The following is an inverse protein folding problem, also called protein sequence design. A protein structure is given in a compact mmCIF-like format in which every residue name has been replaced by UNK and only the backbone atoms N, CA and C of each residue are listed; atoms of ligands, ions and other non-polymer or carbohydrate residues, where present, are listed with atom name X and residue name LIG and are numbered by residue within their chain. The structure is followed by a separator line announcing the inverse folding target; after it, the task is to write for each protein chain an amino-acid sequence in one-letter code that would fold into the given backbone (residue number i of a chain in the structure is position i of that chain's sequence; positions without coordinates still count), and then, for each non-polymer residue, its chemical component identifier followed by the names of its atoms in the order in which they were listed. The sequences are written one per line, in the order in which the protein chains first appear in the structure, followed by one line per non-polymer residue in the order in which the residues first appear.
data_IF_624756534865
#
_entry.id   IF_624756534865
#
_cell.length_a   1.000
_cell.length_b   1.000
_cell.length_c   1.000
_cell.angle_alpha   90.00
_cell.angle_beta   90.00
_cell.angle_gamma   90.00
#
_symmetry.space_group_name_H-M   'P 1'
#
loop_
_entity.id
_entity.type
_entity.pdbx_description
1 polymer ?
#
# COMPACT_ATOMS: atom_id res chain seq x y z
N UNK A 1 17.30 -22.33 -28.92
CA UNK A 1 16.96 -20.82 -28.46
C UNK A 1 15.63 -21.59 -27.46
N UNK A 2 16.18 -22.17 -26.29
CA UNK A 2 15.10 -22.64 -25.44
C UNK A 2 15.26 -23.13 -24.21
N UNK A 3 16.48 -22.55 -23.22
CA UNK A 3 16.34 -22.34 -22.15
C UNK A 3 15.93 -21.10 -20.88
N UNK A 4 14.15 -21.54 -21.49
CA UNK A 4 13.38 -21.18 -20.72
C UNK A 4 13.98 -20.94 -19.20
N UNK A 5 13.78 -20.04 -18.34
CA UNK A 5 13.88 -20.25 -16.82
C UNK A 5 13.53 -21.12 -16.18
N UNK A 6 13.84 -22.31 -15.28
CA UNK A 6 13.38 -23.70 -15.13
C UNK A 6 13.49 -23.08 -13.55
N UNK A 7 12.34 -23.10 -13.04
CA UNK A 7 11.94 -22.80 -11.67
C UNK A 7 12.18 -24.16 -10.95
N UNK A 8 12.98 -23.78 -9.95
CA UNK A 8 12.93 -24.83 -9.25
C UNK A 8 11.99 -25.21 -8.47
N UNK A 9 11.27 -25.94 -8.33
CA UNK A 9 10.19 -26.36 -6.97
C UNK A 9 10.91 -26.25 -5.84
N UNK A 10 9.93 -25.95 -4.53
CA UNK A 10 9.94 -25.94 -3.29
C UNK A 10 10.43 -27.56 -3.34
N UNK A 11 11.36 -27.56 -1.64
CA UNK A 11 11.29 -28.78 -1.23
C UNK A 11 10.21 -29.29 0.02
N UNK A 12 9.41 -28.27 0.19
CA UNK A 12 8.01 -28.57 0.65
C UNK A 12 7.00 -28.88 0.17
N UNK A 13 5.91 -29.17 0.99
CA UNK A 13 4.50 -29.17 -0.06
C UNK A 13 3.67 -28.00 -0.62
N UNK A 14 3.35 -28.09 -1.09
CA UNK A 14 2.47 -26.54 -1.81
C UNK A 14 1.19 -26.90 -2.03
N UNK A 15 0.34 -26.40 -1.87
CA UNK A 15 -0.87 -25.59 -2.91
C UNK A 15 -0.63 -24.77 -3.66
N UNK A 16 -1.50 -24.10 -4.49
CA UNK A 16 -1.64 -23.63 -5.65
C UNK A 16 -0.41 -22.30 -5.33
N UNK A 17 -0.81 -21.56 -4.62
CA UNK A 17 -0.58 -19.91 -4.02
C UNK A 17 0.73 -20.19 -3.21
N UNK A 18 0.31 -21.16 -2.10
CA UNK A 18 1.30 -21.07 -0.63
C UNK A 18 1.66 -22.31 -0.30
N UNK A 19 2.63 -22.67 0.86
CA UNK A 19 2.63 -24.23 1.20
C UNK A 19 1.60 -24.82 1.89
N UNK A 20 1.67 -26.01 2.09
CA UNK A 20 0.27 -26.40 3.03
C UNK A 20 0.53 -25.83 4.09
N UNK A 21 -0.14 -25.05 5.04
CA UNK A 21 -0.02 -24.72 6.15
C UNK A 21 -1.00 -25.69 7.37
N UNK A 22 -0.10 -25.41 8.71
CA UNK A 22 -0.72 -25.60 9.54
C UNK A 22 -2.45 -24.89 10.23
N UNK A 23 -3.29 -25.37 11.06
CA UNK A 23 -3.95 -24.36 11.69
C UNK A 23 -3.58 -23.33 12.35
N UNK A 24 -2.18 -22.90 12.96
CA UNK A 24 -1.40 -21.81 13.56
C UNK A 24 -1.02 -21.08 12.40
N UNK A 25 -1.07 -21.39 11.32
CA UNK A 25 -0.41 -20.71 9.82
C UNK A 25 -1.87 -19.54 9.82
N UNK A 26 -2.85 -19.80 9.89
CA UNK A 26 -4.10 -19.49 9.30
C UNK A 26 -3.88 -18.11 10.73
N UNK A 27 -4.38 -18.69 11.79
CA UNK A 27 -4.73 -18.38 12.66
C UNK A 27 -3.26 -16.93 12.83
N UNK A 28 -2.40 -16.90 13.06
CA UNK A 28 -1.18 -16.26 12.78
C UNK A 28 -1.14 -15.10 11.93
N UNK A 29 -1.81 -15.76 10.42
CA UNK A 29 -2.14 -14.53 9.58
C UNK A 29 -3.40 -14.18 10.37
N UNK A 30 -4.40 -14.13 11.04
CA UNK A 30 -5.77 -13.09 11.13
C UNK A 30 -5.19 -12.93 12.31
N UNK A 31 -4.46 -13.02 13.34
CA UNK A 31 -3.77 -12.47 14.70
C UNK A 31 -2.80 -10.89 13.99
N UNK A 32 -1.99 -11.26 13.02
CA UNK A 32 -1.31 -9.76 12.14
C UNK A 32 -2.49 -9.10 11.44
N UNK A 33 -2.96 -9.62 11.14
CA UNK A 33 -4.18 -8.38 10.29
C UNK A 33 -4.63 -7.97 11.13
N UNK A 34 -5.15 -8.54 12.09
CA UNK A 34 -5.79 -7.36 13.26
C UNK A 34 -5.23 -6.55 14.09
N UNK A 35 -3.77 -7.44 14.41
CA UNK A 35 -2.71 -6.37 15.19
C UNK A 35 -2.22 -4.97 14.50
N UNK A 36 -1.96 -5.43 13.06
CA UNK A 36 -2.08 -4.35 12.47
C UNK A 36 -2.91 -3.54 12.41
N UNK A 37 -4.16 -3.52 11.90
CA UNK A 37 -5.55 -2.81 11.71
C UNK A 37 -5.80 -1.87 13.09
N UNK A 38 -5.43 -2.89 14.30
CA UNK A 38 -5.99 -2.19 15.34
C UNK A 38 -4.70 -0.84 15.89
N UNK A 39 -3.49 -1.58 15.59
CA UNK A 39 -2.38 -0.63 16.04
C UNK A 39 -2.59 0.71 14.64
N UNK A 40 -2.90 0.09 13.55
CA UNK A 40 -3.08 1.53 12.90
C UNK A 40 -4.05 2.56 13.84
N UNK A 41 -5.28 1.80 13.99
CA UNK A 41 -6.59 2.51 14.50
C UNK A 41 -6.07 3.00 15.60
N UNK A 42 -5.34 2.71 16.74
CA UNK A 42 -4.68 3.18 18.03
C UNK A 42 -3.80 4.61 17.50
N UNK A 43 -3.07 4.55 16.31
CA UNK A 43 -2.23 5.28 15.77
C UNK A 43 -2.76 6.51 15.66
N UNK A 44 -3.85 6.72 14.41
CA UNK A 44 -5.18 7.26 14.64
C UNK A 44 -5.16 8.42 15.19
N UNK A 45 -6.18 7.68 16.34
CA UNK A 45 -6.78 8.32 17.69
C UNK A 45 -5.67 9.02 18.87
N UNK A 46 -4.94 8.20 18.96
CA UNK A 46 -4.26 8.71 20.25
C UNK A 46 -2.53 9.50 19.89
N UNK A 47 -2.57 10.60 20.38
CA UNK A 47 -1.07 11.31 19.70
C UNK A 47 0.06 10.68 20.29
N UNK A 48 0.14 10.01 21.47
CA UNK A 48 1.33 9.60 22.05
C UNK A 48 1.50 8.16 21.99
N UNK A 49 0.94 7.68 20.27
CA UNK A 49 1.22 6.55 20.17
C UNK A 49 1.46 6.83 18.76
N UNK A 50 1.22 7.99 18.04
CA UNK A 50 1.55 8.46 17.07
C UNK A 50 3.52 8.54 17.57
N UNK A 51 3.65 9.40 18.38
CA UNK A 51 5.78 9.49 19.33
C UNK A 51 5.82 8.54 19.22
N UNK A 52 5.12 7.40 20.37
CA UNK A 52 6.01 6.16 20.17
C UNK A 52 6.47 5.37 18.95
N UNK A 53 5.21 4.99 18.38
CA UNK A 53 5.56 4.28 16.92
C UNK A 53 6.10 4.86 15.74
N UNK A 54 5.75 6.22 15.77
CA UNK A 54 6.64 6.75 14.21
C UNK A 54 7.68 7.65 14.66
N UNK A 55 8.31 7.90 15.69
CA UNK A 55 9.63 8.60 16.11
C UNK A 55 10.46 7.91 17.66
N UNK A 56 9.65 7.07 18.50
CA UNK A 56 10.63 6.86 19.34
C UNK A 56 10.96 5.03 19.03
N UNK A 57 10.26 4.40 18.37
CA UNK A 57 10.49 3.44 18.03
C UNK A 57 11.24 3.34 16.74
N UNK A 58 10.98 3.84 16.12
CA UNK A 58 12.07 4.34 14.63
C UNK A 58 13.25 4.21 15.16
N UNK A 59 13.40 4.99 15.85
CA UNK A 59 15.28 5.48 16.81
C UNK A 59 15.84 4.70 17.47
N UNK A 60 15.14 4.31 18.39
CA UNK A 60 15.72 3.22 19.58
C UNK A 60 15.58 2.29 18.70
N UNK A 61 15.23 1.45 18.10
CA UNK A 61 15.07 0.31 17.19
C UNK A 61 16.36 0.51 15.97
N UNK A 62 16.15 1.66 15.33
CA UNK A 62 17.15 1.54 14.27
C UNK A 62 18.52 1.40 14.88
N UNK A 63 18.86 2.30 16.02
CA UNK A 63 19.93 2.24 16.45
C UNK A 63 20.34 1.01 17.34
N UNK A 64 20.12 0.85 18.22
CA UNK A 64 20.22 -0.16 19.39
C UNK A 64 19.61 -1.73 18.90
N UNK A 65 18.77 -1.69 17.93
CA UNK A 65 18.26 -3.43 17.66
C UNK A 65 18.51 -4.03 16.21
N UNK A 66 18.09 -3.24 15.21
CA UNK A 66 17.83 -3.61 13.68
C UNK A 66 19.04 -3.84 13.13
N UNK A 67 20.43 -3.44 13.65
CA UNK A 67 21.69 -3.94 13.19
C UNK A 67 22.39 -5.09 13.36
N UNK A 68 21.53 -5.44 15.11
CA UNK A 68 21.35 -7.28 15.53
C UNK A 68 20.96 -7.94 14.60
N UNK A 69 19.76 -7.66 15.03
CA UNK A 69 18.23 -8.47 15.02
C UNK A 69 18.65 -8.83 12.79
N UNK A 70 18.80 -8.32 12.19
CA UNK A 70 18.78 -8.55 10.85
C UNK A 70 20.24 -8.90 10.58
N UNK A 71 21.27 -9.31 11.27
CA UNK A 71 22.42 -9.67 10.52
C UNK A 71 22.24 -11.01 10.45
N UNK A 72 22.11 -11.73 9.15
CA UNK A 72 22.61 -13.53 8.69
C UNK A 72 21.21 -13.50 8.22
N UNK A 73 20.16 -12.50 8.54
CA UNK A 73 18.60 -13.16 7.76
C UNK A 73 18.55 -12.14 6.24
N UNK A 74 17.27 -12.19 5.44
CA UNK A 74 17.05 -12.18 4.37
C UNK A 74 16.50 -10.67 4.54
N UNK A 75 16.68 -10.02 5.93
CA UNK A 75 16.13 -9.00 6.21
C UNK A 75 17.48 -8.02 6.31
N UNK A 76 18.50 -8.34 6.06
CA UNK A 76 19.79 -7.84 6.37
C UNK A 76 19.67 -7.07 4.96
N UNK A 77 18.95 -6.80 3.80
CA UNK A 77 19.70 -6.41 2.58
C UNK A 77 18.89 -4.81 2.92
N UNK A 78 19.52 -4.06 2.01
CA UNK A 78 19.10 -2.25 2.03
C UNK A 78 18.05 -1.81 1.74
N UNK A 79 16.64 -3.31 1.03
CA UNK A 79 16.08 -2.92 0.09
C UNK A 79 14.60 -2.84 1.84
N UNK A 80 14.95 -3.84 2.98
CA UNK A 80 13.62 -3.44 3.62
C UNK A 80 13.73 -2.02 4.50
N UNK A 81 15.19 -1.80 4.77
CA UNK A 81 15.64 -0.89 5.61
C UNK A 81 14.89 0.63 4.97
N UNK A 82 15.27 0.66 3.53
CA UNK A 82 14.87 1.92 2.62
C UNK A 82 13.27 1.79 2.46
N UNK A 83 12.47 0.39 2.47
CA UNK A 83 11.07 0.69 2.79
C UNK A 83 10.44 1.15 3.89
N UNK A 84 10.60 1.16 4.75
CA UNK A 84 10.35 1.14 6.56
C UNK A 84 10.73 2.53 6.27
N UNK A 85 11.63 3.56 6.14
CA UNK A 85 11.53 5.09 6.06
C UNK A 85 10.80 5.63 5.11
N UNK A 86 10.96 4.33 3.76
CA UNK A 86 9.77 5.70 2.90
C UNK A 86 8.34 5.04 3.48
N UNK A 87 8.00 4.18 3.87
CA UNK A 87 6.59 4.22 4.33
C UNK A 87 6.75 5.41 6.11
N UNK A 88 7.72 5.03 6.35
CA UNK A 88 7.72 6.17 7.73
C UNK A 88 7.32 7.63 7.34
N UNK A 89 8.24 8.12 6.02
CA UNK A 89 7.95 9.32 6.20
C UNK A 89 6.72 9.50 5.56
N UNK A 90 6.16 8.68 4.35
CA UNK A 90 4.89 8.43 4.08
C UNK A 90 3.78 8.65 5.09
N UNK A 91 4.20 8.11 6.62
CA UNK A 91 3.01 7.82 7.64
C UNK A 91 3.06 8.86 8.46
N UNK A 92 4.01 9.88 8.13
CA UNK A 92 4.70 11.06 8.95
C UNK A 92 3.71 12.40 8.24
N UNK A 93 3.68 12.21 7.08
CA UNK A 93 3.75 13.29 6.09
C UNK A 93 1.72 13.80 6.40
N UNK A 94 1.08 12.34 6.41
CA UNK A 94 -0.39 12.12 7.10
C UNK A 94 -0.68 12.66 8.23
N UNK A 95 0.23 12.27 9.35
CA UNK A 95 0.45 12.81 10.41
C UNK A 95 0.55 14.47 10.64
N UNK A 96 1.21 14.88 9.73
CA UNK A 96 1.22 16.34 9.23
C UNK A 96 0.09 17.12 9.01
N UNK A 97 -0.54 16.53 8.41
CA UNK A 97 -1.71 17.14 7.63
C UNK A 97 -2.88 16.95 8.72
N UNK A 98 -3.33 15.57 9.48
CA UNK A 98 -3.99 15.71 11.07
C UNK A 98 -3.59 15.95 12.02
N UNK A 99 -2.52 16.53 12.29
CA UNK A 99 -2.49 17.36 13.47
C UNK A 99 -2.13 19.07 13.57
N UNK A 100 -1.20 19.46 12.01
CA UNK A 100 -0.98 20.41 12.30
C UNK A 100 -2.50 21.36 10.62
N UNK A 101 -3.16 22.53 11.48
CA UNK A 101 -4.02 23.06 10.97
C UNK A 101 -3.44 23.63 9.75
N UNK A 102 -2.38 24.36 9.31
CA UNK A 102 -1.83 25.28 8.57
C UNK A 102 -1.47 24.53 7.46
N UNK A 103 -1.43 22.90 7.57
CA UNK A 103 -0.53 22.45 6.65
C UNK A 103 -1.84 21.68 5.80
N UNK A 104 -2.88 21.91 6.34
CA UNK A 104 -4.27 21.04 5.90
C UNK A 104 -4.90 22.48 4.55
N UNK A 105 -4.17 23.66 4.82
CA UNK A 105 -4.82 24.66 3.97
C UNK A 105 -3.40 24.84 3.02
N UNK A 106 -2.42 24.23 3.14
CA UNK A 106 -0.99 24.66 1.94
C UNK A 106 -1.33 23.70 0.91
N UNK A 107 -1.79 24.15 0.01
CA UNK A 107 -1.84 23.41 -1.59
C UNK A 107 -0.32 22.38 -1.27
N UNK A 108 0.81 23.32 -1.53
CA UNK A 108 2.10 22.56 -1.75
C UNK A 108 1.88 21.66 -0.65
N UNK A 109 1.69 21.18 0.80
CA UNK A 109 1.62 20.37 1.17
C UNK A 109 0.84 19.39 0.97
N UNK A 110 -0.45 19.50 0.52
CA UNK A 110 -1.54 18.60 0.04
C UNK A 110 -1.24 17.67 -0.81
N UNK A 111 -0.24 17.99 -1.88
CA UNK A 111 0.66 17.30 -2.84
C UNK A 111 1.62 16.62 -2.08
N UNK A 112 2.10 16.44 -1.21
CA UNK A 112 3.12 15.53 -0.76
C UNK A 112 2.88 14.05 -0.59
N UNK A 113 1.80 14.12 0.26
CA UNK A 113 1.19 12.57 0.02
C UNK A 113 0.94 11.74 -0.98
N UNK A 114 0.31 12.55 -1.69
CA UNK A 114 0.06 12.09 -3.04
C UNK A 114 1.51 12.03 -3.77
N UNK A 115 2.80 12.43 -3.93
CA UNK A 115 4.19 12.43 -4.13
C UNK A 115 4.58 10.73 -3.60
N UNK A 116 4.17 11.39 -2.32
CA UNK A 116 4.76 9.47 -1.29
C UNK A 116 4.26 8.67 -1.81
N UNK A 117 3.49 8.56 -2.11
CA UNK A 117 2.71 7.08 -2.71
C UNK A 117 2.58 6.75 -4.22
N UNK A 118 2.93 8.04 -4.95
CA UNK A 118 3.11 7.86 -6.09
C UNK A 118 4.60 7.34 -6.02
N UNK A 119 5.82 7.94 -5.39
CA UNK A 119 7.19 6.94 -5.71
C UNK A 119 7.22 6.25 -4.72
N UNK A 120 6.39 5.47 -3.78
CA UNK A 120 6.39 4.27 -3.11
C UNK A 120 5.85 2.91 -4.39
N UNK A 121 5.11 3.87 -5.76
CA UNK A 121 4.54 2.54 -6.45
C UNK A 121 5.44 2.43 -7.13
N UNK A 122 6.43 3.87 -7.20
CA UNK A 122 7.64 3.62 -8.30
C UNK A 122 8.10 3.00 -8.38
N UNK A 123 8.75 2.93 -6.85
CA UNK A 123 9.63 1.80 -6.10
C UNK A 123 9.51 0.35 -6.54
N UNK A 124 8.53 -0.03 -5.97
CA UNK A 124 7.89 -1.49 -6.30
C UNK A 124 7.71 -1.48 -7.98
N UNK A 125 7.25 -0.77 -8.53
CA UNK A 125 7.68 -1.17 -10.13
C UNK A 125 8.89 -1.21 -10.47
N UNK A 126 10.14 -0.29 -10.05
CA UNK A 126 11.26 -0.32 -10.58
C UNK A 126 11.75 -1.70 -10.12
N UNK A 127 11.72 -1.87 -8.88
CA UNK A 127 11.84 -3.89 -8.33
C UNK A 127 10.92 -4.62 -8.71
N UNK A 128 9.85 -5.11 -9.45
CA UNK A 128 9.51 -5.30 -10.31
C UNK A 128 10.78 -6.31 -11.74
N UNK A 129 10.79 -4.31 -11.96
CA UNK A 129 11.74 -4.80 -13.16
C UNK A 129 13.09 -5.48 -13.04
N UNK A 130 13.66 -4.85 -12.21
CA UNK A 130 14.58 -5.43 -11.81
C UNK A 130 14.67 -7.26 -11.31
N UNK A 131 13.47 -7.58 -10.83
CA UNK A 131 13.33 -8.93 -10.56
C UNK A 131 13.08 -9.60 -11.78
N UNK A 132 13.06 -8.97 -12.76
CA UNK A 132 12.66 -10.20 -14.08
C UNK A 132 13.94 -11.14 -14.32
N UNK A 133 15.15 -10.07 -14.23
CA UNK A 133 16.38 -10.70 -13.93
C UNK A 133 16.47 -11.83 -13.29
N UNK A 134 16.18 -11.89 -11.74
CA UNK A 134 16.58 -12.77 -10.78
C UNK A 134 15.98 -14.00 -10.74
N UNK A 135 16.86 -14.97 -10.82
CA UNK A 135 16.81 -16.29 -10.92
C UNK A 135 17.62 -17.37 -9.47
N UNK A 136 16.53 -17.45 -8.65
CA UNK A 136 16.65 -18.18 -6.84
C UNK A 136 17.20 -16.72 -6.63
N UNK A 137 18.61 -17.36 -5.38
CA UNK A 137 18.71 -16.13 -4.73
C UNK A 137 18.75 -14.66 -4.80
N UNK A 138 18.25 -13.83 -4.27
CA UNK A 138 18.70 -12.40 -4.91
C UNK A 138 19.39 -11.59 -4.15
N UNK A 139 20.28 -11.60 -4.33
CA UNK A 139 21.44 -11.17 -3.70
C UNK A 139 21.09 -9.45 -3.40
N UNK A 140 19.93 -8.62 -3.43
CA UNK A 140 19.87 -7.64 -3.21
C UNK A 140 18.53 -7.44 -1.81
N UNK A 141 18.06 -8.76 -1.91
CA UNK A 141 17.35 -8.61 -1.04
C UNK A 141 17.38 -10.04 0.42
N UNK A 142 19.02 -9.66 0.84
CA UNK A 142 19.46 -11.06 1.77
C UNK A 142 19.50 -12.40 1.70
N UNK A 143 19.16 -13.02 0.38
CA UNK A 143 19.33 -14.26 0.22
C UNK A 143 17.73 -14.34 -0.13
N UNK A 144 16.66 -14.13 -0.17
CA UNK A 144 15.66 -14.60 -1.03
C UNK A 144 15.66 -14.99 -1.97
N UNK A 145 14.83 -16.24 -2.56
CA UNK A 145 14.69 -17.34 -3.49
C UNK A 145 13.69 -16.70 -3.96
N UNK A 146 14.08 -15.73 -5.48
CA UNK A 146 12.87 -14.98 -6.67
C UNK A 146 12.65 -15.62 -7.75
N UNK A 147 11.63 -15.69 -8.70
CA UNK A 147 11.98 -15.72 -9.83
C UNK A 147 11.59 -15.25 -10.81
N UNK A 148 12.14 -14.70 -11.48
CA UNK A 148 11.66 -13.67 -12.66
C UNK A 148 11.18 -13.97 -14.00
N UNK A 149 10.37 -13.56 -14.18
CA UNK A 149 9.82 -13.80 -15.63
C UNK A 149 8.90 -12.74 -16.10
N UNK A 150 7.93 -12.97 -17.02
CA UNK A 150 7.23 -12.15 -17.62
C UNK A 150 6.01 -11.73 -16.62
N UNK A 151 5.83 -12.03 -15.88
CA UNK A 151 4.84 -11.79 -14.30
C UNK A 151 5.19 -10.29 -13.71
N UNK A 152 6.33 -10.05 -14.09
CA UNK A 152 7.21 -8.93 -13.28
C UNK A 152 7.01 -7.80 -14.34
N UNK A 153 7.16 -7.84 -15.50
CA UNK A 153 6.89 -6.73 -16.25
C UNK A 153 5.45 -6.34 -16.65
N UNK A 154 4.63 -7.80 -16.31
CA UNK A 154 3.29 -7.76 -16.85
C UNK A 154 2.53 -6.60 -15.06
N UNK A 155 3.39 -7.11 -13.78
CA UNK A 155 2.85 -6.20 -12.83
C UNK A 155 3.47 -4.90 -13.33
N UNK A 156 4.60 -4.49 -13.53
CA UNK A 156 5.19 -3.26 -13.69
C UNK A 156 4.19 -2.04 -14.47
N UNK A 157 3.66 -3.09 -15.19
CA UNK A 157 2.82 -2.16 -16.26
C UNK A 157 1.85 -1.91 -15.21
N UNK A 158 1.14 -2.70 -15.12
CA UNK A 158 -0.17 -3.07 -13.79
C UNK A 158 -0.02 -1.80 -13.13
N UNK A 159 1.60 -1.29 -12.48
CA UNK A 159 2.10 -0.46 -10.93
C UNK A 159 2.02 0.77 -11.77
N UNK A 160 2.23 1.04 -12.98
CA UNK A 160 2.05 1.98 -13.91
C UNK A 160 0.65 2.60 -14.09
N UNK A 161 -0.03 1.77 -14.49
CA UNK A 161 -1.39 2.40 -15.25
C UNK A 161 -2.02 2.54 -13.54
N UNK A 162 -1.88 1.92 -12.58
CA UNK A 162 -2.42 2.23 -11.32
C UNK A 162 -1.47 3.34 -10.46
N UNK A 163 -0.74 4.00 -10.61
CA UNK A 163 0.16 5.04 -10.69
C UNK A 163 -0.59 6.46 -11.70
N UNK A 164 -0.92 6.33 -12.54
CA UNK A 164 -1.14 7.48 -13.91
C UNK A 164 -3.20 7.16 -13.13
N UNK A 165 -3.64 6.47 -12.76
CA UNK A 165 -5.00 6.44 -12.02
C UNK A 165 -5.08 7.38 -10.93
N UNK A 166 -4.20 7.70 -10.24
CA UNK A 166 -4.29 8.81 -8.92
C UNK A 166 -4.86 9.49 -9.77
N UNK A 167 -5.75 10.46 -8.16
CA UNK A 167 -6.04 11.49 -8.51
C UNK A 167 -6.82 11.93 -7.44
N UNK A 168 -7.30 13.51 -7.74
CA UNK A 168 -7.84 14.39 -6.69
C UNK A 168 -6.06 14.60 -5.47
N UNK A 169 -5.40 15.01 -6.13
CA UNK A 169 -3.94 15.06 -5.67
C UNK A 169 -4.31 16.64 -5.05
N UNK A 170 -5.17 17.38 -4.68
CA UNK A 170 -5.37 18.47 -3.84
C UNK A 170 -7.22 18.07 -2.87
N UNK A 171 -7.56 16.56 -2.97
CA UNK A 171 -8.65 16.43 -2.36
C UNK A 171 -8.61 16.02 -0.95
N UNK A 172 -7.42 15.98 -0.57
CA UNK A 172 -7.52 15.34 0.80
C UNK A 172 -7.46 16.34 2.20
N UNK A 173 -8.66 15.75 2.72
CA UNK A 173 -9.22 16.98 3.95
C UNK A 173 -8.95 15.51 5.43
N UNK A 174 -9.21 16.45 6.48
CA UNK A 174 -9.58 15.81 7.80
C UNK A 174 -10.68 15.70 8.36
N UNK A 175 -11.56 14.51 8.66
CA UNK A 175 -12.62 14.75 8.99
C UNK A 175 -13.02 15.69 10.09
N UNK A 176 -14.14 15.54 10.50
CA UNK A 176 -14.73 16.57 11.08
C UNK A 176 -14.99 16.22 13.04
N UNK A 177 -14.68 14.67 12.38
CA UNK A 177 -14.72 13.83 13.64
C UNK A 177 -13.75 14.12 14.75
N UNK A 178 -13.38 13.67 16.15
CA UNK A 178 -12.42 13.81 16.98
C UNK A 178 -11.36 12.81 16.66
N UNK A 179 -11.38 11.99 16.03
CA UNK A 179 -10.13 11.25 15.53
C UNK A 179 -9.42 11.94 14.25
N UNK A 180 -9.57 12.90 13.95
CA UNK A 180 -9.45 13.96 12.34
C UNK A 180 -8.89 12.92 11.64
N UNK A 181 -9.31 12.18 11.30
CA UNK A 181 -8.89 11.06 10.34
C UNK A 181 -8.84 11.86 8.95
N UNK A 182 -7.26 11.43 8.44
CA UNK A 182 -7.22 11.50 7.15
C UNK A 182 -7.75 10.84 5.74
N UNK A 183 -8.61 11.80 5.22
CA UNK A 183 -9.39 11.22 3.81
C UNK A 183 -9.44 11.34 2.66
N UNK A 184 -9.15 10.95 1.64
CA UNK A 184 -8.62 10.96 0.34
C UNK A 184 -10.25 10.89 -0.41
N UNK A 185 -10.74 11.23 -1.20
CA UNK A 185 -12.34 10.83 -2.08
C UNK A 185 -11.99 10.44 -2.90
N UNK A 186 -11.28 10.39 -3.69
CA UNK A 186 -10.60 10.45 -4.78
C UNK A 186 -9.83 8.64 -5.36
N UNK A 187 -9.61 8.27 -4.11
CA UNK A 187 -8.91 6.89 -4.05
C UNK A 187 -10.21 6.25 -4.00
N UNK A 188 -10.92 5.87 -5.43
CA UNK A 188 -11.89 5.06 -5.47
C UNK A 188 -11.70 3.62 -4.94
N UNK A 189 -13.25 2.56 -4.43
CA UNK A 189 -12.79 1.74 -4.18
C UNK A 189 -12.04 0.73 -5.05
N UNK A 190 -12.41 0.75 -6.41
CA UNK A 190 -12.03 0.04 -7.96
C UNK A 190 -10.69 0.57 -7.79
N UNK A 191 -10.21 1.37 -7.61
CA UNK A 191 -8.61 1.88 -8.20
C UNK A 191 -7.83 1.15 -6.39
N UNK A 192 -8.67 1.27 -5.51
CA UNK A 192 -8.04 0.27 -4.20
C UNK A 192 -7.90 -1.37 -4.29
N UNK A 193 -8.90 -1.75 -5.04
CA UNK A 193 -8.87 -3.07 -5.26
C UNK A 193 -8.17 -3.08 -6.64
N UNK A 194 -7.73 -2.66 -7.21
CA UNK A 194 -6.35 -2.59 -8.50
C UNK A 194 -5.24 -2.50 -7.71
N UNK A 195 -4.89 -1.67 -7.19
CA UNK A 195 -3.97 -1.44 -5.96
C UNK A 195 -3.47 -2.56 -5.31
N UNK A 196 -4.19 -3.20 -4.63
CA UNK A 196 -4.41 -4.61 -4.03
C UNK A 196 -3.80 -5.41 -4.20
N UNK A 197 -4.77 -5.85 -5.81
CA UNK A 197 -4.00 -6.91 -6.82
C UNK A 197 -3.01 -6.27 -6.88
N UNK A 198 -2.48 -5.21 -7.68
CA UNK A 198 -0.71 -5.37 -7.57
C UNK A 198 -0.17 -5.59 -7.06
N UNK A 199 -0.38 -4.79 -5.82
CA UNK A 199 0.47 -5.04 -4.88
C UNK A 199 0.46 -6.53 -4.18
N UNK A 200 -0.36 -7.23 -4.15
CA UNK A 200 -0.36 -8.58 -4.25
C UNK A 200 0.95 -9.64 -5.22
N UNK A 201 0.65 -8.97 -6.50
CA UNK A 201 1.28 -9.45 -7.38
C UNK A 201 2.63 -9.07 -6.84
N UNK A 202 2.89 -8.06 -6.90
CA UNK A 202 4.47 -7.10 -6.69
C UNK A 202 5.35 -8.40 -4.98
N UNK A 203 4.28 -8.23 -4.38
CA UNK A 203 4.89 -8.65 -3.12
C UNK A 203 4.64 -10.79 -3.68
N UNK A 204 4.27 -10.85 -4.15
CA UNK A 204 4.29 -12.53 -4.70
C UNK A 204 5.83 -12.98 -5.55
N UNK A 205 5.87 -12.32 -6.25
CA UNK A 205 7.03 -11.68 -7.08
C UNK A 205 8.51 -11.51 -6.47
N UNK A 206 8.15 -10.70 -6.25
CA UNK A 206 9.88 -9.48 -5.62
C UNK A 206 9.81 -10.32 -4.05
N UNK A 207 8.87 -10.39 -3.11
CA UNK A 207 8.79 -10.56 -1.39
C UNK A 207 8.28 -11.74 -1.32
N UNK A 208 8.94 -12.90 -2.17
CA UNK A 208 8.25 -14.65 -1.69
C UNK A 208 7.90 -14.80 -0.65
N UNK A 209 9.30 -15.16 0.06
CA UNK A 209 9.49 -15.38 1.93
C UNK A 209 8.10 -15.09 2.91
N UNK A 210 7.92 -13.61 2.74
CA UNK A 210 6.92 -12.72 3.50
C UNK A 210 5.81 -12.63 2.74
N UNK A 211 5.01 -13.14 1.77
CA UNK A 211 4.06 -13.21 1.15
C UNK A 211 2.82 -13.41 1.50
N UNK A 212 2.67 -14.33 2.52
CA UNK A 212 1.68 -15.42 3.45
C UNK A 212 1.32 -13.66 3.88
N UNK A 213 2.17 -13.19 4.83
CA UNK A 213 1.80 -11.95 5.68
C UNK A 213 1.76 -10.76 4.73
N UNK A 214 3.08 -10.00 4.15
CA UNK A 214 2.89 -9.06 3.31
C UNK A 214 2.07 -8.87 2.03
N UNK A 215 1.89 -9.77 1.67
CA UNK A 215 0.43 -9.99 0.38
C UNK A 215 -0.75 -9.98 0.89
N UNK A 216 -1.24 -11.10 2.03
CA UNK A 216 -2.73 -11.17 2.22
C UNK A 216 -2.63 -10.31 3.87
N UNK A 217 -1.69 -10.60 4.80
CA UNK A 217 -2.47 -9.58 5.76
C UNK A 217 -2.13 -8.23 6.13
N UNK A 218 -1.20 -8.03 5.70
CA UNK A 218 -1.20 -6.17 5.41
C UNK A 218 -1.88 -5.46 4.59
N UNK A 219 -2.05 -6.12 3.88
CA UNK A 219 -3.05 -5.80 2.40
C UNK A 219 -4.54 -5.70 3.13
N UNK A 220 -5.45 -6.92 3.53
CA UNK A 220 -6.17 -7.21 4.29
C UNK A 220 -6.59 -5.45 5.57
N UNK A 221 -5.41 -5.76 6.20
CA UNK A 221 -5.38 -5.00 7.59
C UNK A 221 -5.74 -3.53 6.95
N UNK A 222 -5.54 -2.72 6.17
CA UNK A 222 -5.81 -1.11 5.27
C UNK A 222 -7.07 -1.88 4.61
N UNK A 223 -7.19 -2.40 3.99
CA UNK A 223 -8.30 -2.68 2.72
C UNK A 223 -9.98 -2.76 3.55
N UNK A 224 -9.66 -3.99 4.62
CA UNK A 224 -11.17 -4.29 5.02
C UNK A 224 -11.94 -2.97 6.21
N UNK A 225 -10.76 -2.33 6.88
CA UNK A 225 -11.23 -0.92 7.71
C UNK A 225 -11.77 -0.10 6.67
N UNK A 226 -10.92 -0.10 5.04
CA UNK A 226 -11.32 0.78 3.94
C UNK A 226 -12.85 0.52 3.27
N UNK A 227 -13.76 -0.64 3.90
CA UNK A 227 -15.47 -1.02 3.67
C UNK A 227 -15.87 -0.89 4.63
N UNK A 228 -15.04 -0.87 5.79
CA UNK A 228 -15.89 -0.81 7.44
C UNK A 228 -16.09 0.66 7.49
N UNK A 229 -17.48 1.15 8.28
CA UNK A 229 -18.42 2.62 8.58
C UNK A 229 -17.08 2.89 8.89
N UNK A 230 -16.41 2.91 9.82
CA UNK A 230 -15.00 3.63 10.51
C UNK A 230 -14.37 3.96 9.63
N UNK A 231 -13.62 3.20 9.28
CA UNK A 231 -12.56 3.74 7.99
C UNK A 231 -12.41 4.02 6.60
N UNK A 232 -14.08 3.97 6.15
CA UNK A 232 -14.82 4.28 4.84
C UNK A 232 -13.73 6.06 4.49
N UNK A 233 -12.88 6.02 3.30
CA UNK A 233 -12.32 6.89 2.75
C UNK A 233 -11.08 7.24 3.58
N UNK A 234 -11.31 6.22 4.40
CA UNK A 234 -9.45 6.70 5.31
C UNK A 234 -8.25 5.37 5.13
N UNK A 235 -8.72 4.84 3.74
CA UNK A 235 -7.63 3.97 3.48
C UNK A 235 -6.43 4.09 2.80
N UNK A 236 -5.76 5.36 2.42
CA UNK A 236 -4.40 5.68 2.76
C UNK A 236 -3.60 5.61 3.85
N UNK A 237 -4.51 6.42 5.21
CA UNK A 237 -3.91 6.65 6.55
C UNK A 237 -3.48 4.94 7.22
N UNK A 238 -5.15 3.91 6.91
CA UNK A 238 -4.34 3.13 7.18
C UNK A 238 -3.46 2.18 6.33
N UNK A 239 -3.55 2.53 4.93
CA UNK A 239 -1.83 1.70 3.96
C UNK A 239 -0.41 2.05 4.89
N UNK A 240 -0.69 3.57 5.06
CA UNK A 240 0.78 4.39 5.24
C UNK A 240 0.89 3.35 7.15
N UNK A 241 0.40 3.42 7.77
CA UNK A 241 0.27 3.02 9.15
C UNK A 241 0.31 1.35 9.37
N UNK A 242 0.01 0.81 8.36
CA UNK A 242 0.12 -0.52 8.61
C UNK A 242 1.44 -0.83 7.96
N UNK A 243 1.81 -0.19 7.13
CA UNK A 243 2.92 -0.65 6.30
C UNK A 243 4.25 -0.41 7.12
N UNK A 244 4.13 1.13 7.59
CA UNK A 244 4.87 1.52 8.72
C UNK A 244 5.27 0.52 9.89
N UNK A 245 4.25 0.02 10.51
CA UNK A 245 4.04 -1.13 11.29
C UNK A 245 5.21 -2.38 11.01
N UNK A 246 4.41 -3.01 9.88
CA UNK A 246 4.80 -4.73 9.04
C UNK A 246 6.13 -4.77 9.31
N UNK A 247 6.89 -3.07 8.27
CA UNK A 247 8.14 -3.14 8.19
C UNK A 247 9.12 -3.09 9.14
N UNK A 248 8.46 -2.15 10.06
CA UNK A 248 8.81 -2.24 11.38
C UNK A 248 9.02 -3.50 12.55
N UNK A 249 8.11 -4.21 12.09
CA UNK A 249 8.13 -5.32 12.84
C UNK A 249 9.05 -6.24 12.00
N UNK A 250 8.68 -6.59 10.98
CA UNK A 250 10.15 -7.53 10.37
C UNK A 250 11.43 -7.13 10.45
N UNK A 251 11.84 -5.95 10.36
CA UNK A 251 13.26 -5.38 10.83
C UNK A 251 13.43 -5.66 12.05
N UNK A 252 12.62 -5.88 13.16
CA UNK A 252 12.76 -5.97 14.78
C UNK A 252 12.60 -7.46 14.92
N UNK A 253 12.03 -8.24 14.10
CA UNK A 253 11.91 -9.85 14.50
C UNK A 253 11.56 -10.08 13.25
N UNK A 254 12.80 -11.02 12.64
CA UNK A 254 12.64 -10.90 11.20
C UNK A 254 12.84 -12.54 11.15
N UNK A 255 12.95 -13.24 12.04
CA UNK A 255 12.75 -14.51 12.04
C UNK A 255 11.17 -15.24 12.42
N UNK A 256 10.37 -14.53 12.49
CA UNK A 256 9.13 -14.15 12.55
C UNK A 256 8.64 -14.96 10.58
N UNK A 257 9.71 -14.57 9.95
CA UNK A 257 9.00 -14.60 8.15
C UNK A 257 10.15 -15.71 7.58
N UNK A 258 11.20 -15.86 8.54
CA UNK A 258 11.84 -16.88 7.63
C UNK A 258 13.14 -18.17 8.63
N UNK A 259 12.35 -17.82 9.56
CA UNK A 259 13.01 -19.28 10.35
C UNK A 259 12.29 -19.63 11.87
N UNK A 260 10.88 -19.57 11.28
CA UNK A 260 9.77 -19.52 12.92
C UNK A 260 8.68 -20.46 12.44
N UNK A 261 8.01 -21.04 13.53
CA UNK A 261 6.62 -21.93 12.91
C UNK A 261 5.89 -21.27 12.73
N UNK A 262 6.24 -20.37 12.33
CA UNK A 262 5.17 -18.99 11.35
C UNK A 262 5.47 -18.86 9.91
N UNK A 263 6.69 -19.11 9.81
CA UNK A 263 7.09 -19.29 8.58
C UNK A 263 6.29 -19.60 7.29
N UNK A 264 5.81 -19.15 6.37
CA UNK A 264 4.64 -19.66 5.71
C UNK A 264 4.76 -19.22 3.80
N UNK A 265 5.60 -20.05 3.16
CA UNK A 265 6.49 -19.84 2.18
C UNK A 265 5.38 -20.08 0.99
N UNK A 266 5.74 -19.22 -0.21
CA UNK A 266 5.26 -19.02 -1.49
C UNK A 266 5.61 -20.27 -2.28
N UNK A 267 4.70 -20.38 -3.23
CA UNK A 267 4.50 -21.92 -4.14
C UNK A 267 5.65 -22.56 -4.89
N UNK A 268 6.09 -20.55 -4.78
CA UNK A 268 7.12 -20.59 -6.43
C UNK A 268 6.77 -20.80 -8.13
N UNK A 269 5.15 -21.60 -8.05
CA UNK A 269 4.45 -21.88 -9.14
C UNK A 269 4.43 -20.52 -10.34
N UNK A 270 5.33 -21.26 -11.06
CA UNK A 270 4.88 -20.53 -12.24
C UNK A 270 3.76 -19.76 -12.84
N UNK A 271 3.37 -21.03 -12.71
CA UNK A 271 1.67 -20.66 -13.32
C UNK A 271 0.66 -19.69 -12.24
N UNK A 272 0.93 -19.65 -10.87
CA UNK A 272 0.71 -18.93 -10.12
C UNK A 272 0.97 -17.45 -10.55
N UNK A 273 2.24 -17.08 -10.60
CA UNK A 273 3.26 -15.83 -10.92
C UNK A 273 2.56 -15.44 -11.81
N UNK A 274 2.31 -15.75 -13.07
CA UNK A 274 1.48 -15.78 -14.20
C UNK A 274 0.39 -15.31 -14.06
N UNK A 275 -1.01 -15.87 -13.25
CA UNK A 275 -2.29 -15.89 -13.43
C UNK A 275 -2.08 -14.06 -12.21
N UNK A 276 -1.70 -13.92 -11.05
CA UNK A 276 -1.84 -13.40 -10.09
C UNK A 276 -1.32 -12.05 -11.56
N UNK A 277 -0.25 -11.87 -11.76
CA UNK A 277 -0.06 -10.99 -12.64
C UNK A 277 -0.68 -10.44 -13.66
N UNK A 278 -1.32 -11.37 -14.43
CA UNK A 278 -2.43 -11.20 -15.28
C UNK A 278 -3.71 -10.48 -14.93
N UNK A 279 -4.21 -10.66 -14.07
CA UNK A 279 -4.99 -10.51 -13.01
C UNK A 279 -4.93 -8.71 -12.81
N UNK A 280 -3.78 -8.73 -12.13
CA UNK A 280 -3.54 -7.52 -11.68
C UNK A 280 -3.31 -6.48 -13.03
N UNK A 281 -2.84 -7.04 -14.07
CA UNK A 281 -3.10 -5.97 -15.08
C UNK A 281 -3.99 -5.59 -15.97
N UNK A 282 -5.25 -7.29 -15.69
CA UNK A 282 -6.30 -6.61 -17.17
C UNK A 282 -6.93 -5.82 -15.77
N UNK A 283 -6.98 -5.88 -14.31
CA UNK A 283 -8.07 -5.27 -13.48
C UNK A 283 -7.36 -3.43 -13.42
N UNK A 284 -6.06 -3.57 -13.30
CA UNK A 284 -5.58 -2.45 -13.60
C UNK A 284 -5.89 -1.35 -14.81
N UNK A 285 -5.67 -2.21 -16.30
CA UNK A 285 -6.06 -1.71 -17.06
C UNK A 285 -7.59 -1.07 -17.17
N UNK A 286 -8.50 -2.03 -16.81
CA UNK A 286 -10.36 -2.01 -16.64
C UNK A 286 -10.11 -0.25 -15.67
N UNK A 287 -9.72 -0.39 -14.83
CA UNK A 287 -9.70 1.09 -14.07
C UNK A 287 -9.45 2.03 -14.51
N UNK A 288 -7.84 2.11 -14.92
CA UNK A 288 -7.07 3.15 -16.40
C UNK A 288 -8.02 3.53 -17.35
N UNK A 289 -8.21 2.77 -18.04
CA UNK A 289 -9.59 2.91 -18.91
C UNK A 289 -11.01 3.70 -18.32
N UNK A 290 -11.55 2.83 -17.36
CA UNK A 290 -12.73 3.79 -16.77
C UNK A 290 -12.12 5.15 -16.38
N UNK A 291 -10.84 5.54 -15.41
CA UNK A 291 -10.61 6.90 -15.10
C UNK A 291 -10.25 7.69 -16.62
N UNK A 292 -9.87 7.58 -17.68
CA UNK A 292 -9.59 8.10 -18.52
C UNK A 292 -10.92 8.64 -19.21
N UNK A 293 -12.16 7.40 -19.66
CA UNK A 293 -13.07 7.66 -19.59
C UNK A 293 -13.76 8.73 -19.00
N UNK A 294 -13.72 8.89 -17.60
CA UNK A 294 -14.34 9.83 -16.72
C UNK A 294 -13.57 11.31 -16.89
N UNK A 295 -12.26 11.43 -17.12
CA UNK A 295 -11.19 12.67 -17.06
C UNK A 295 -11.58 12.78 -18.63
N UNK A 296 -11.44 12.19 -19.99
CA UNK A 296 -12.53 12.68 -21.19
C UNK A 296 -13.52 13.47 -21.39
N UNK A 297 -14.64 12.61 -20.79
CA UNK A 297 -15.81 13.19 -21.01
C UNK A 297 -16.69 13.84 -20.12
N UNK A 298 -15.91 14.00 -19.06
CA UNK A 298 -16.52 14.99 -18.13
C UNK A 298 -15.19 16.24 -18.09
N UNK A 299 -14.23 16.17 -19.22
CA UNK A 299 -13.43 17.37 -19.29
C UNK A 299 -12.48 17.36 -17.86
N UNK A 300 -11.68 16.71 -17.03
CA UNK A 300 -11.52 16.96 -16.00
C UNK A 300 -9.90 16.82 -15.71
N UNK A 301 -9.52 17.22 -14.75
CA UNK A 301 -8.10 17.09 -14.37
C UNK A 301 -7.87 17.01 -12.87
N UNK A 302 -7.06 15.06 -13.68
CA UNK A 302 -6.86 14.89 -11.70
C UNK A 302 -5.68 15.68 -11.33
N UNK A 303 -5.14 16.38 -11.16
CA UNK A 303 -4.02 17.33 -11.04
C UNK A 303 -4.34 18.51 -10.24
N UNK A 304 -5.47 19.11 -10.99
CA UNK A 304 -5.97 20.52 -10.67
C UNK A 304 -7.23 20.27 -9.51
N UNK A 305 -8.43 19.16 -9.51
CA UNK A 305 -9.16 18.98 -8.81
C UNK A 305 -9.54 17.33 -8.51
N UNK A 306 -10.72 16.81 -7.63
CA UNK A 306 -11.22 15.58 -7.85
C UNK A 306 -11.91 15.91 -8.56
N UNK A 307 -11.69 14.15 -9.29
CA UNK A 307 -12.57 13.89 -10.59
C UNK A 307 -13.73 12.64 -10.41
N UNK A 308 -13.76 12.40 -9.03
CA UNK A 308 -14.92 11.90 -9.17
C UNK A 308 -16.01 12.22 -7.64
N UNK A 309 -16.35 13.55 -7.97
CA UNK A 309 -16.69 14.30 -6.92
C UNK A 309 -18.25 14.43 -7.23
N UNK A 310 -18.89 14.20 -8.41
CA UNK A 310 -20.46 14.04 -8.58
C UNK A 310 -20.64 12.54 -7.94
N UNK A 311 -20.10 10.79 -8.00
CA UNK A 311 -20.47 10.10 -7.69
C UNK A 311 -20.95 9.83 -6.49
N UNK A 312 -22.09 9.02 -6.07
CA UNK A 312 -23.21 8.99 -4.97
C UNK A 312 -22.50 8.60 -3.48
N UNK A 313 -21.24 7.63 -4.06
CA UNK A 313 -20.11 7.29 -2.94
C UNK A 313 -19.50 8.91 -2.36
N UNK A 314 -19.11 9.75 -3.48
CA UNK A 314 -17.89 10.73 -2.92
C UNK A 314 -18.74 11.83 -1.77
N UNK A 315 -20.18 12.20 -2.63
CA UNK A 315 -21.03 13.16 -1.78
C UNK A 315 -21.57 12.35 -0.43
N UNK A 316 -21.82 11.00 -0.59
CA UNK A 316 -21.67 10.34 1.10
C UNK A 316 -21.02 10.76 1.67
N UNK A 317 -19.19 10.55 1.47
CA UNK A 317 -18.32 10.76 1.74
C UNK A 317 -17.88 12.29 2.58
N UNK A 318 -18.44 13.18 2.00
CA UNK A 318 -18.20 14.45 2.02
C UNK A 318 -19.58 14.87 3.05
N UNK A 319 -20.38 13.85 2.63
CA UNK A 319 -21.51 14.95 3.54
C UNK A 319 -21.27 13.80 5.38
N UNK A 320 -20.48 12.46 5.21
CA UNK A 320 -20.56 12.57 6.25
C UNK A 320 -19.24 12.70 7.70
N UNK A 321 -18.40 13.08 6.32
CA UNK A 321 -16.91 13.56 7.14
C UNK A 321 -16.30 15.38 7.03
N UNK A 322 -16.72 15.68 6.11
CA UNK A 322 -16.38 16.93 5.53
C UNK A 322 -17.12 17.88 6.42
N UNK A 323 -16.28 19.14 6.87
CA UNK A 323 -16.87 20.22 7.68
C UNK A 323 -17.17 21.11 6.88
N UNK A 324 -18.16 22.05 7.11
CA UNK A 324 -18.71 23.08 5.94
C UNK A 324 -17.66 24.09 5.47
N UNK A 325 -16.54 24.49 6.01
CA UNK A 325 -15.40 25.04 5.58
C UNK A 325 -14.94 24.17 4.05
N UNK A 326 -14.71 23.10 4.07
CA UNK A 326 -14.12 22.04 3.48
C UNK A 326 -14.96 21.62 2.51
N UNK A 327 -16.33 21.23 2.91
CA UNK A 327 -17.01 21.60 1.69
C UNK A 327 -17.13 22.66 0.66
N UNK A 328 -17.41 23.85 1.60
CA UNK A 328 -17.23 24.90 0.72
C UNK A 328 -15.40 25.45 -0.10
N UNK A 329 -14.81 24.26 0.01
CA UNK A 329 -13.25 24.64 -0.51
C UNK A 329 -13.36 24.18 -1.46
N UNK A 330 -14.12 22.33 -1.69
CA UNK A 330 -14.16 21.43 -2.43
C UNK A 330 -14.82 21.78 -3.72
N UNK A 331 -16.58 22.75 -3.08
CA UNK A 331 -17.41 23.77 -4.20
C UNK A 331 -16.53 24.68 -5.22
N UNK A 332 -15.66 25.45 -4.17
CA UNK A 332 -15.03 26.50 -5.25
C UNK A 332 -13.78 25.85 -6.05
N UNK A 333 -12.72 24.91 -5.70
CA UNK A 333 -12.71 24.08 -6.75
C UNK A 333 -13.37 23.57 -8.16
N UNK A 334 -14.41 22.90 -7.60
CA UNK A 334 -14.75 22.27 -8.83
C UNK A 334 -15.28 23.41 -9.90
N UNK A 335 -15.79 24.29 -8.82
CA UNK A 335 -16.44 25.14 -9.60
C UNK A 335 -15.43 26.04 -10.51
N UNK A 336 -14.29 26.61 -9.62
CA UNK A 336 -12.94 27.55 -10.91
C UNK A 336 -12.81 26.47 -11.82
N UNK A 337 -12.92 25.12 -12.16
CA UNK A 337 -12.66 24.46 -13.03
C UNK A 337 -13.62 24.04 -14.18
N UNK A 338 -14.61 23.88 -13.61
CA UNK A 338 -15.97 23.26 -14.39
C UNK A 338 -16.81 24.22 -14.84
N UNK A 339 -16.85 25.62 -13.93
CA UNK A 339 -17.58 26.98 -14.19
C UNK A 339 -18.87 26.16 -13.63
N UNK A 340 -19.30 24.95 -13.20
CA UNK A 340 -20.86 24.80 -12.06
C UNK A 340 -20.63 24.73 -10.50
N UNK A 341 -21.91 25.12 -10.29
CA UNK A 341 -21.83 25.04 -8.71
C UNK A 341 -22.57 23.73 -8.51
N UNK A 342 -22.16 22.96 -7.79
CA UNK A 342 -22.99 21.60 -7.70
C UNK A 342 -22.73 20.96 -6.18
N UNK A 343 -23.65 21.39 -5.72
CA UNK A 343 -24.52 20.74 -4.02
C UNK A 343 -25.15 21.78 -3.77
#
# INVERSE_FOLDING_TARGET
MSSLFTIVPPDYPTLFFFEVGEWYDYLALIVTTVALAVGAWLIIRYKWAIVLFFIILPITLGIFWWPYSTAGTTTAGWFPVVKHYSALLGSLSLVGIQLVPRLRNNRWYLLFPPILLAGNILEAVVRDIQGYWVQGIDPYQGGMVNWGGSWNIMNAIAGVLNLLAISGWLGIFVSKNRDRTVIWGDLTIWWIIGYDLWNFAFVYNCISDHAWYSAVALLASCTVPAFMKMGRGAWIQYRSYTLTLWTGFVLTVPTFTNASIFEHQSSHNGTALFLVSLAALVCNAGVFLYHIYFCVSRRRNPARQEVYFDTAEYQKLIATHATVETQAQIQDRVFRTTGKRQL
#
